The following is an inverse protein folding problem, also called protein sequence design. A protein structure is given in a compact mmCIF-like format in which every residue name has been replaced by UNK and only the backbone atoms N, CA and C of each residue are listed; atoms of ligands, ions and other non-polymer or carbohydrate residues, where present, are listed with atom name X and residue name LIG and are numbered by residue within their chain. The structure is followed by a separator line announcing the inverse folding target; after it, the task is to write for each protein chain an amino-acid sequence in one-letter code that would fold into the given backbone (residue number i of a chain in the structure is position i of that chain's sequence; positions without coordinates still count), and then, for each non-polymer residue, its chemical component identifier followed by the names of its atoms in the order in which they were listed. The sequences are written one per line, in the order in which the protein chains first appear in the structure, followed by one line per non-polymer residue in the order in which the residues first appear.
data_IF_635955453916
#
_entry.id   IF_635955453916
#
_cell.length_a   1.000
_cell.length_b   1.000
_cell.length_c   1.000
_cell.angle_alpha   90.00
_cell.angle_beta   90.00
_cell.angle_gamma   90.00
#
_symmetry.space_group_name_H-M   'P 1'
#
loop_
_entity.id
_entity.type
_entity.pdbx_description
1 polymer ?
#
# COMPACT_ATOMS: atom_id res chain seq x y z
N UNK A 1 6.83 18.89 0.71
CA UNK A 1 7.70 18.29 -0.45
C UNK A 1 7.47 16.83 0.16
N UNK A 2 7.34 15.99 1.21
CA UNK A 2 7.39 14.63 1.86
C UNK A 2 6.29 13.94 0.95
N UNK A 3 4.75 14.52 0.77
CA UNK A 3 4.15 13.03 -0.47
C UNK A 3 4.49 13.13 -1.79
N UNK A 4 4.85 14.42 -2.07
CA UNK A 4 5.92 14.13 -3.30
C UNK A 4 6.50 13.31 -3.90
N UNK A 5 7.83 13.25 -2.52
CA UNK A 5 8.79 12.78 -2.39
C UNK A 5 8.35 11.17 -2.23
N UNK A 6 7.42 10.93 -1.51
CA UNK A 6 6.64 9.32 -1.68
C UNK A 6 6.03 8.83 -2.87
N UNK A 7 5.25 9.65 -3.34
CA UNK A 7 4.86 9.58 -4.95
C UNK A 7 6.18 9.49 -5.95
N UNK A 8 6.96 9.69 -6.10
CA UNK A 8 8.25 9.93 -6.62
C UNK A 8 8.87 8.41 -6.29
N UNK A 9 8.95 8.41 -5.67
CA UNK A 9 9.69 7.16 -4.68
C UNK A 9 8.84 5.54 -5.26
N UNK A 10 8.07 5.84 -4.93
CA UNK A 10 6.86 5.25 -5.53
C UNK A 10 6.97 4.34 -6.86
N UNK A 11 6.63 5.19 -7.73
CA UNK A 11 6.44 5.35 -9.31
C UNK A 11 8.14 4.64 -9.60
N UNK A 12 9.13 4.96 -8.96
CA UNK A 12 10.53 4.21 -9.35
C UNK A 12 10.46 2.84 -8.71
N UNK A 13 10.34 2.99 -7.57
CA UNK A 13 9.73 1.80 -6.82
C UNK A 13 9.04 0.35 -7.70
N UNK A 14 8.13 0.94 -8.04
CA UNK A 14 7.12 0.24 -8.76
C UNK A 14 7.36 -0.48 -10.29
N UNK A 15 8.09 0.69 -11.04
CA UNK A 15 8.11 0.13 -12.19
C UNK A 15 9.31 0.48 -13.14
N UNK A 16 9.99 0.82 -11.77
CA UNK A 16 11.64 0.47 -12.64
C UNK A 16 12.79 0.19 -11.80
N UNK A 17 12.63 0.23 -9.76
CA UNK A 17 13.19 -0.98 -9.41
C UNK A 17 13.14 -2.17 -9.28
N UNK A 18 11.21 -2.25 -9.04
CA UNK A 18 10.44 -3.56 -9.55
C UNK A 18 11.09 -5.04 -10.63
N UNK A 19 11.77 -6.00 -10.15
CA UNK A 19 12.22 -6.78 -11.30
C UNK A 19 10.55 -7.30 -12.05
N UNK A 20 10.62 -8.27 -13.03
CA UNK A 20 9.44 -9.01 -13.39
C UNK A 20 9.00 -10.20 -12.64
N UNK A 21 10.07 -10.46 -12.39
CA UNK A 21 9.49 -12.07 -11.18
C UNK A 21 8.91 -11.42 -10.26
N UNK A 22 9.36 -10.11 -9.49
CA UNK A 22 8.75 -9.11 -8.02
C UNK A 22 6.96 -9.00 -8.49
N UNK A 23 7.00 -8.16 -9.93
CA UNK A 23 5.75 -7.98 -10.70
C UNK A 23 4.79 -9.53 -10.99
N UNK A 24 4.95 -10.64 -11.20
CA UNK A 24 4.04 -11.48 -11.22
C UNK A 24 3.90 -12.34 -10.23
N UNK A 25 4.96 -12.93 -9.73
CA UNK A 25 4.90 -13.57 -8.50
C UNK A 25 4.14 -12.75 -6.71
N UNK A 26 4.27 -11.42 -6.63
CA UNK A 26 4.02 -10.81 -4.99
C UNK A 26 2.38 -11.20 -5.15
N UNK A 27 1.45 -11.37 -5.99
CA UNK A 27 0.22 -11.54 -5.54
C UNK A 27 0.12 -13.16 -5.17
N UNK A 28 0.86 -14.04 -5.48
CA UNK A 28 0.64 -15.63 -5.70
C UNK A 28 0.20 -16.09 -4.21
N UNK A 29 -0.86 -16.92 -3.67
CA UNK A 29 -1.27 -16.86 -1.80
C UNK A 29 0.02 -17.66 -1.28
N UNK A 30 1.06 -18.42 -1.91
CA UNK A 30 1.95 -19.25 -1.66
C UNK A 30 3.01 -18.52 -0.45
N UNK A 31 3.98 -19.60 0.26
CA UNK A 31 5.18 -18.77 0.68
C UNK A 31 6.06 -17.94 0.53
N UNK A 32 6.24 -18.30 -1.16
CA UNK A 32 7.36 -18.12 -2.10
C UNK A 32 6.60 -16.09 -2.56
N UNK A 33 5.30 -16.20 -2.56
CA UNK A 33 4.51 -14.79 -3.09
C UNK A 33 4.39 -14.14 -1.97
N UNK A 34 4.14 -13.87 -0.66
CA UNK A 34 4.46 -13.58 0.60
C UNK A 34 5.94 -12.52 0.89
N UNK A 35 7.31 -13.60 0.57
CA UNK A 35 8.43 -13.33 0.55
C UNK A 35 8.51 -12.42 -0.67
N UNK A 36 8.15 -12.72 -2.08
CA UNK A 36 8.09 -11.94 -3.16
C UNK A 36 7.74 -10.63 -2.69
N UNK A 37 6.92 -10.37 -2.39
CA UNK A 37 5.85 -9.06 -2.11
C UNK A 37 6.50 -8.58 -0.70
N UNK A 38 6.92 -8.80 0.17
CA UNK A 38 7.92 -8.27 0.98
C UNK A 38 9.29 -7.91 0.50
N UNK A 39 10.16 -8.44 -0.36
CA UNK A 39 11.18 -7.72 -0.57
C UNK A 39 10.86 -6.46 -1.70
N UNK A 40 9.32 -6.99 -2.74
CA UNK A 40 9.03 -5.46 -3.31
C UNK A 40 8.73 -4.26 -2.69
N UNK A 41 8.08 -4.72 -1.44
CA UNK A 41 8.09 -3.86 -0.47
C UNK A 41 9.43 -2.81 -0.03
N UNK A 42 10.25 -3.97 0.39
CA UNK A 42 11.69 -3.39 1.11
C UNK A 42 11.90 -2.24 0.23
N UNK A 43 12.17 -3.12 -1.64
CA UNK A 43 13.03 -2.07 -2.47
C UNK A 43 11.58 -0.55 -2.62
N UNK A 44 10.74 -0.60 -2.49
CA UNK A 44 10.07 0.80 -2.90
C UNK A 44 10.06 0.82 -1.52
N UNK A 45 10.12 0.73 -0.79
CA UNK A 45 10.41 1.67 1.16
C UNK A 45 11.93 2.18 0.74
N UNK A 46 12.89 1.61 0.50
CA UNK A 46 14.48 2.21 0.13
C UNK A 46 14.40 3.24 -0.87
N UNK A 47 13.25 3.35 -2.16
CA UNK A 47 12.90 4.11 -3.16
C UNK A 47 12.45 5.57 -2.28
N UNK A 48 11.30 5.28 -1.72
CA UNK A 48 10.90 6.37 -0.63
C UNK A 48 11.95 6.69 0.09
N UNK A 49 12.90 6.01 0.83
CA UNK A 49 13.97 6.81 1.68
C UNK A 49 15.16 7.19 0.95
N UNK A 50 15.28 7.25 -0.19
CA UNK A 50 16.52 8.40 -0.78
C UNK A 50 15.51 9.37 -1.60
N UNK A 51 14.31 9.16 -1.55
CA UNK A 51 13.38 10.23 -2.45
C UNK A 51 13.55 11.24 -0.95
N UNK A 52 13.11 10.72 -0.05
CA UNK A 52 13.06 11.54 1.47
C UNK A 52 14.29 12.12 1.92
N UNK A 53 15.37 11.68 1.47
CA UNK A 53 16.41 11.87 1.64
C UNK A 53 17.36 12.95 1.33
N UNK A 54 16.66 13.39 -0.34
CA UNK A 54 16.69 14.34 -1.05
C UNK A 54 16.10 15.70 -0.65
N UNK A 55 14.86 15.40 0.09
CA UNK A 55 13.81 16.75 0.59
C UNK A 55 14.44 16.59 2.30
N UNK A 56 15.35 16.23 2.63
CA UNK A 56 15.96 16.27 3.62
C UNK A 56 17.52 17.21 3.48
N UNK A 57 18.27 17.01 1.98
CA UNK A 57 18.94 17.91 1.94
C UNK A 57 18.56 18.97 1.42
N UNK A 58 17.36 19.58 0.83
CA UNK A 58 16.89 20.42 0.16
C UNK A 58 16.09 21.56 1.20
N UNK A 59 15.33 20.45 2.61
CA UNK A 59 14.57 21.55 2.78
C UNK A 59 14.52 21.88 4.51
N UNK A 60 15.67 20.54 4.92
CA UNK A 60 16.26 20.06 6.03
C UNK A 60 15.25 19.02 6.54
N UNK A 61 15.33 18.77 7.76
CA UNK A 61 15.32 17.16 8.38
C UNK A 61 13.77 17.21 8.99
N UNK A 62 13.36 15.88 9.26
CA UNK A 62 11.83 15.10 10.18
C UNK A 62 12.36 14.77 10.98
N UNK A 63 11.61 14.55 11.74
CA UNK A 63 11.76 13.65 13.02
C UNK A 63 12.44 12.10 12.15
N UNK A 64 13.01 11.35 12.94
CA UNK A 64 13.14 9.52 12.54
C UNK A 64 12.11 8.96 12.78
N UNK A 65 11.71 9.32 14.14
CA UNK A 65 11.01 7.86 14.32
C UNK A 65 9.28 8.72 13.32
N UNK A 66 8.94 9.58 13.35
CA UNK A 66 8.15 9.97 12.54
C UNK A 66 8.39 9.37 10.64
N UNK A 67 9.35 9.45 10.39
CA UNK A 67 9.94 8.84 9.29
C UNK A 67 9.96 7.58 9.26
N UNK A 68 9.64 6.61 9.94
CA UNK A 68 9.61 5.20 10.26
C UNK A 68 8.32 4.93 10.37
N UNK A 69 7.69 6.20 11.71
CA UNK A 69 6.24 5.36 11.54
C UNK A 69 5.17 5.38 10.28
N UNK A 70 5.90 7.11 9.09
CA UNK A 70 4.88 6.96 8.07
C UNK A 70 5.17 5.73 7.11
N UNK A 71 6.74 5.53 7.26
CA UNK A 71 6.80 4.72 6.00
C UNK A 71 6.30 3.15 6.41
N UNK A 72 6.43 2.82 7.66
CA UNK A 72 5.39 1.61 8.48
C UNK A 72 4.01 1.25 8.20
N UNK A 73 3.44 2.50 7.58
CA UNK A 73 2.27 2.77 7.55
C UNK A 73 2.29 2.36 5.93
N UNK A 74 2.82 3.11 5.11
CA UNK A 74 3.14 2.95 3.73
C UNK A 74 3.34 1.23 3.15
N UNK A 75 4.52 1.08 3.56
CA UNK A 75 4.75 -0.44 3.15
C UNK A 75 3.66 -1.50 4.13
N UNK A 76 2.88 -1.30 4.69
CA UNK A 76 2.40 -1.60 5.67
C UNK A 76 1.07 -2.05 4.71
N UNK A 77 0.16 -1.13 3.75
CA UNK A 77 -0.84 -0.87 3.30
C UNK A 77 -0.60 -0.98 1.77
N UNK A 78 1.04 -0.87 1.38
CA UNK A 78 1.35 -1.59 -0.10
C UNK A 78 1.50 -2.74 -0.39
N UNK A 79 2.04 -3.50 0.90
CA UNK A 79 1.97 -5.06 1.12
C UNK A 79 0.52 -5.57 0.99
N UNK A 80 -0.30 -5.23 1.57
CA UNK A 80 -1.66 -5.34 1.74
C UNK A 80 -2.17 -5.43 0.15
N UNK A 81 -2.15 -4.42 -0.53
CA UNK A 81 -2.64 -4.07 -1.84
C UNK A 81 -1.99 -5.19 -2.77
N UNK A 82 -0.69 -5.35 -2.50
CA UNK A 82 0.36 -5.90 -3.54
C UNK A 82 -0.22 -7.88 -3.63
N UNK A 83 -0.86 -7.58 -2.08
CA UNK A 83 -1.50 -9.17 -2.62
C UNK A 83 -2.39 -10.05 -3.45
N UNK A 84 -3.16 -8.56 -4.03
CA UNK A 84 -4.46 -8.61 -5.10
C UNK A 84 -5.53 -9.17 -4.66
N UNK A 85 -5.34 -10.44 -3.74
CA UNK A 85 -6.89 -10.75 -3.51
C UNK A 85 -7.74 -9.77 -2.41
N UNK A 86 -6.66 -8.99 -1.82
CA UNK A 86 -7.41 -8.11 -0.68
C UNK A 86 -7.85 -7.37 -1.31
N UNK A 87 -7.14 -6.01 -2.35
CA UNK A 87 -7.74 -5.71 -3.30
C UNK A 87 -8.98 -6.15 -4.62
N UNK A 88 -8.87 -7.33 -4.98
CA UNK A 88 -9.72 -7.76 -5.57
C UNK A 88 -11.42 -8.18 -4.77
N UNK A 89 -10.67 -8.79 -3.22
CA UNK A 89 -12.34 -8.90 -2.64
C UNK A 89 -12.64 -7.53 -2.02
N UNK A 90 -12.09 -6.15 -1.82
CA UNK A 90 -12.49 -4.80 -1.21
C UNK A 90 -13.59 -4.09 -2.77
N UNK A 91 -12.98 -4.74 -4.11
CA UNK A 91 -13.35 -4.26 -5.50
C UNK A 91 -14.91 -4.90 -5.49
N UNK A 92 -14.95 -6.41 -5.23
CA UNK A 92 -16.51 -7.32 -4.77
C UNK A 92 -17.33 -6.68 -3.88
N UNK A 93 -16.92 -6.24 -2.55
CA UNK A 93 -18.16 -5.61 -1.78
C UNK A 93 -18.54 -4.10 -2.35
N UNK A 94 -17.68 -3.86 -2.49
CA UNK A 94 -17.87 -2.34 -3.45
C UNK A 94 -18.79 -2.41 -4.57
N UNK A 95 -19.03 -3.39 -5.13
CA UNK A 95 -19.50 -3.53 -6.53
C UNK A 95 -19.08 -3.45 -7.58
N UNK A 96 -17.83 -3.01 -7.42
CA UNK A 96 -16.76 -2.93 -8.64
C UNK A 96 -16.03 -4.07 -9.41
N UNK A 97 -16.27 -5.24 -8.98
CA UNK A 97 -15.51 -6.60 -9.33
C UNK A 97 -15.81 -6.72 -10.66
N UNK A 98 -16.62 -6.15 -11.53
CA UNK A 98 -16.89 -6.35 -12.99
C UNK A 98 -15.64 -5.37 -13.51
N UNK A 99 -15.46 -3.57 -12.64
CA UNK A 99 -14.85 -3.15 -13.02
C UNK A 99 -13.24 -3.41 -13.11
N UNK A 100 -12.56 -3.96 -11.91
CA UNK A 100 -11.64 -4.91 -11.51
C UNK A 100 -11.69 -6.03 -12.60
N UNK A 101 -11.77 -6.68 -12.84
CA UNK A 101 -11.54 -7.78 -14.10
C UNK A 101 -11.55 -7.43 -15.50
N UNK A 102 -12.11 -6.36 -15.75
CA UNK A 102 -12.12 -5.50 -16.93
C UNK A 102 -11.02 -4.76 -17.15
N UNK A 103 -9.93 -4.53 -16.11
CA UNK A 103 -8.83 -4.09 -16.96
C UNK A 103 -8.72 -2.67 -15.87
N UNK A 104 -9.87 -2.27 -14.98
CA UNK A 104 -9.99 -1.28 -13.86
C UNK A 104 -8.77 -1.47 -12.88
N UNK A 105 -8.07 -2.77 -12.30
CA UNK A 105 -7.14 -3.03 -11.43
C UNK A 105 -6.01 -2.44 -10.89
N UNK A 106 -5.52 -1.89 -12.04
CA UNK A 106 -4.46 -0.85 -12.40
C UNK A 106 -4.64 0.52 -12.04
N UNK A 107 -6.27 0.88 -11.59
CA UNK A 107 -6.78 2.04 -11.16
C UNK A 107 -6.73 2.54 -10.01
N UNK A 108 -7.72 1.06 -9.56
CA UNK A 108 -7.82 1.14 -7.85
C UNK A 108 -6.43 0.71 -7.38
N UNK A 109 -5.53 0.01 -7.77
CA UNK A 109 -4.06 -0.12 -7.20
C UNK A 109 -3.56 0.52 -7.03
N UNK A 110 -3.67 1.51 -8.27
CA UNK A 110 -2.93 3.14 -8.10
C UNK A 110 -3.73 4.10 -6.68
N UNK A 111 -4.70 4.20 -6.99
CA UNK A 111 -5.83 5.06 -5.98
C UNK A 111 -5.81 4.63 -4.82
N UNK A 112 -5.50 3.31 -3.90
CA UNK A 112 -4.94 2.58 -3.30
C UNK A 112 -3.92 3.37 -2.10
N UNK A 113 -2.91 3.37 -2.89
CA UNK A 113 -1.46 3.97 -2.99
C UNK A 113 -1.42 5.17 -2.64
N UNK A 114 -1.96 6.39 -3.64
CA UNK A 114 -1.97 7.53 -3.26
C UNK A 114 -2.99 8.03 -1.96
N UNK A 115 -3.72 6.82 -2.15
CA UNK A 115 -4.46 7.35 -0.80
C UNK A 115 -3.91 6.82 0.65
N UNK A 116 -3.09 6.20 0.70
CA UNK A 116 -2.32 5.42 1.82
C UNK A 116 -1.28 6.78 1.90
N UNK A 117 -0.21 7.03 0.71
CA UNK A 117 0.63 8.11 0.80
C UNK A 117 0.58 9.26 1.67
N UNK A 118 -0.75 9.91 1.37
CA UNK A 118 -0.84 10.86 2.03
C UNK A 118 -1.39 10.87 3.36
N UNK A 119 -2.18 9.78 4.21
CA UNK A 119 -1.82 9.70 6.04
C UNK A 119 -0.07 9.50 6.03
N UNK A 120 0.35 8.96 5.88
CA UNK A 120 1.86 8.65 5.45
C UNK A 120 2.82 9.97 5.73
N UNK A 121 2.49 10.39 4.50
CA UNK A 121 3.09 12.12 4.55
C UNK A 121 2.76 12.85 5.69
N UNK A 122 1.93 13.07 6.14
CA UNK A 122 1.00 13.69 7.23
C UNK A 122 1.68 13.14 8.86
N UNK A 123 2.18 12.03 8.50
CA UNK A 123 2.70 10.96 10.33
C UNK A 123 4.41 11.81 10.00
N UNK A 124 4.82 12.04 9.03
CA UNK A 124 6.17 12.18 8.70
C UNK A 124 6.06 13.67 9.40
N UNK A 125 5.29 14.35 8.49
CA UNK A 125 5.12 15.86 8.33
C UNK A 125 4.66 16.27 10.14
N UNK A 126 4.01 15.68 11.24
CA UNK A 126 3.59 15.68 12.29
C UNK A 126 4.61 15.59 13.70
N UNK A 127 4.04 16.63 14.74
CA UNK A 127 4.52 15.95 16.10
C UNK A 127 4.17 14.54 16.61
N UNK A 128 4.67 14.24 17.67
CA UNK A 128 5.23 13.01 17.45
C UNK A 128 3.75 12.44 18.24
N UNK A 129 2.82 13.31 19.15
CA UNK A 129 1.51 12.90 19.59
C UNK A 129 0.58 12.56 18.38
N UNK A 130 0.15 13.59 17.01
CA UNK A 130 -0.12 13.16 16.25
C UNK A 130 -0.32 12.41 15.09
N UNK A 131 1.31 12.17 15.37
CA UNK A 131 1.67 10.96 14.44
C UNK A 131 2.08 9.67 14.70
N UNK A 132 1.55 9.28 15.98
CA UNK A 132 0.92 8.75 16.99
C UNK A 132 -0.18 7.84 16.43
N UNK A 133 -1.45 9.07 16.82
CA UNK A 133 -2.84 8.64 16.83
C UNK A 133 -3.21 8.41 15.59
N UNK A 134 -2.45 9.33 14.46
CA UNK A 134 -2.45 8.49 12.97
C UNK A 134 -2.22 7.33 12.71
N UNK A 135 -1.11 6.82 13.37
CA UNK A 135 -0.21 5.84 12.90
C UNK A 135 -1.67 4.86 13.59
N UNK A 136 -2.30 4.89 14.44
CA UNK A 136 -3.00 3.76 14.82
C UNK A 136 -4.25 4.01 14.35
N UNK A 137 -4.91 5.11 13.80
CA UNK A 137 -6.39 5.19 13.06
C UNK A 137 -5.45 4.30 11.63
N UNK A 138 -4.72 4.59 11.24
CA UNK A 138 -4.06 3.58 10.17
C UNK A 138 -4.00 2.50 10.38
N UNK A 139 -3.96 2.06 11.11
CA UNK A 139 -3.92 0.69 11.69
C UNK A 139 -5.04 -0.16 11.54
N UNK A 140 -5.94 0.82 12.52
CA UNK A 140 -7.84 0.45 12.39
C UNK A 140 -8.54 0.23 10.66
N UNK A 141 -7.75 1.23 10.54
CA UNK A 141 -8.73 1.51 8.63
C UNK A 141 -8.18 0.37 8.07
N UNK A 142 -6.83 -0.25 8.02
CA UNK A 142 -6.15 -1.50 7.40
C UNK A 142 -6.70 -2.39 8.15
N UNK A 143 -7.56 -2.77 9.18
CA UNK A 143 -7.47 -4.16 9.78
C UNK A 143 -9.36 -4.00 8.84
N UNK A 144 -9.75 -2.61 9.47
CA UNK A 144 -11.02 -2.88 8.46
C UNK A 144 -11.45 -2.75 7.07
N UNK A 145 -10.46 -3.09 6.66
CA UNK A 145 -10.12 -2.87 5.01
C UNK A 145 -9.94 -4.70 4.42
N UNK A 146 -9.06 -5.01 5.46
CA UNK A 146 -8.72 -6.69 5.54
C UNK A 146 -9.98 -7.26 5.58
N UNK A 147 -10.77 -7.28 6.78
CA UNK A 147 -12.15 -7.71 7.20
C UNK A 147 -12.84 -7.56 5.76
N UNK A 148 -13.09 -6.58 5.23
CA UNK A 148 -13.87 -5.67 4.25
C UNK A 148 -13.49 -6.72 2.99
N UNK A 149 -12.75 -6.94 2.91
CA UNK A 149 -12.45 -7.84 1.29
C UNK A 149 -12.46 -9.03 1.48
N UNK A 150 -12.15 -9.59 3.21
CA UNK A 150 -13.14 -11.13 3.55
C UNK A 150 -14.16 -11.27 3.44
N UNK A 151 -15.07 -10.57 3.97
CA UNK A 151 -16.59 -10.36 3.37
C UNK A 151 -16.94 -10.11 2.18
N UNK A 152 -16.06 -9.23 1.32
CA UNK A 152 -16.46 -9.76 -0.43
C UNK A 152 -15.66 -11.17 -0.36
N UNK A 153 -14.54 -11.57 -0.65
CA UNK A 153 -14.73 -12.73 -0.90
C UNK A 153 -15.72 -14.12 -0.40
N UNK A 154 -16.25 -14.19 0.85
CA UNK A 154 -17.05 -15.12 1.16
C UNK A 154 -18.82 -14.96 0.51
N UNK A 155 -18.62 -13.24 0.37
CA UNK A 155 -20.03 -13.35 -0.89
C UNK A 155 -19.84 -13.20 -2.07
N UNK A 156 -18.61 -13.75 -2.73
CA UNK A 156 -18.34 -13.95 -3.80
C UNK A 156 -18.54 -15.48 -4.27
N UNK A 157 -18.22 -16.10 -3.05
CA UNK A 157 -18.23 -17.82 -2.83
C UNK A 157 -19.98 -18.50 -2.59
N UNK A 158 -20.91 -17.41 -2.36
CA UNK A 158 -21.77 -17.72 -2.08
C UNK A 158 -22.69 -17.63 -3.35
N UNK A 159 -22.47 -16.50 -3.80
CA UNK A 159 -23.08 -16.80 -5.39
C UNK A 159 -22.86 -17.65 -6.31
N UNK A 160 -21.36 -17.91 -6.44
CA UNK A 160 -21.21 -19.13 -7.18
C UNK A 160 -21.86 -20.64 -6.84
N UNK A 161 -22.21 -20.65 -5.59
CA UNK A 161 -22.68 -21.87 -5.11
C UNK A 161 -24.14 -21.78 -5.80
N UNK A 162 -24.67 -21.08 -5.85
CA UNK A 162 -26.56 -20.64 -6.12
C UNK A 162 -26.54 -20.82 -7.32
N UNK A 163 -25.52 -20.62 -7.98
CA UNK A 163 -26.12 -20.56 -9.73
C UNK A 163 -25.98 -22.01 -10.38
#
# INVERSE_FOLDING_TARGET
MIYAALLSGHWVGDHWAQTDHQATTKGERTRTGRQVCAAHVATLTLCQMVALALVVVSEGGFAPVQAALGLAVNAATHYWADRRRTLEGLAHLLGKHGYYTRGGAPHLDLAWHMGWMLPAALIISADLVPALALSGLCLVLLLLADQLSRLGWNEARRSTVRS
#
